data_IF_929977686721
#
_entry.id   IF_929977686721
#
_cell.length_a   1.000
_cell.length_b   1.000
_cell.length_c   1.000
_cell.angle_alpha   90.00
_cell.angle_beta   90.00
_cell.angle_gamma   90.00
#
_symmetry.space_group_name_H-M   'P 1'
#
loop_
_entity.id
_entity.type
_entity.pdbx_description
1 polymer ?
#
# COMPACT_ATOMS: atom_id res chain seq x y z
N UNK A 1 -13.71 33.47 13.86
CA UNK A 1 -13.20 34.77 13.12
C UNK A 1 -12.80 34.13 12.41
N UNK A 2 -12.92 35.01 10.96
CA UNK A 2 -12.09 34.46 9.71
C UNK A 2 -11.02 34.62 9.78
N UNK A 3 -10.15 33.74 9.27
CA UNK A 3 -9.06 34.41 7.98
C UNK A 3 -8.03 33.30 7.17
N UNK A 4 -8.76 34.22 6.41
CA UNK A 4 -9.34 33.86 4.41
C UNK A 4 -6.65 34.40 4.76
N UNK A 5 -6.35 34.23 3.81
CA UNK A 5 -4.85 34.26 3.64
C UNK A 5 -5.17 33.98 2.28
N UNK A 6 -5.14 34.76 1.57
CA UNK A 6 -5.02 34.30 -0.13
C UNK A 6 -3.36 35.23 -0.47
N UNK A 7 -2.80 34.31 -1.01
CA UNK A 7 -1.60 34.59 -1.72
C UNK A 7 -1.72 34.08 -3.06
N UNK A 8 -1.60 35.13 -4.12
CA UNK A 8 -1.77 35.19 -4.99
C UNK A 8 -0.39 35.36 -5.92
N UNK A 9 0.45 34.77 -6.68
CA UNK A 9 1.84 35.04 -7.47
C UNK A 9 1.58 34.13 -9.20
N UNK A 10 1.80 35.87 -9.72
CA UNK A 10 1.73 35.38 -11.15
C UNK A 10 3.38 34.60 -11.43
N UNK A 11 3.37 34.01 -12.13
CA UNK A 11 4.73 34.27 -12.88
C UNK A 11 4.52 34.24 -14.70
N UNK A 12 5.02 35.02 -15.06
CA UNK A 12 5.32 35.25 -16.85
C UNK A 12 6.26 34.15 -17.54
N UNK A 13 5.86 33.69 -18.25
CA UNK A 13 6.36 33.35 -19.48
C UNK A 13 8.23 33.19 -20.00
N UNK A 14 8.11 31.81 -20.73
CA UNK A 14 9.59 32.57 -21.29
C UNK A 14 9.54 31.36 -22.66
N UNK A 15 9.22 31.61 -23.46
CA UNK A 15 9.04 31.28 -24.74
C UNK A 15 10.91 31.34 -25.70
N UNK A 16 10.93 30.17 -25.71
CA UNK A 16 12.63 29.97 -26.51
C UNK A 16 12.17 28.72 -27.56
N UNK A 17 12.54 29.25 -28.96
CA UNK A 17 12.68 28.35 -30.19
C UNK A 17 14.51 28.42 -30.64
N UNK A 18 13.97 26.98 -31.42
CA UNK A 18 14.91 27.01 -32.11
C UNK A 18 16.27 26.22 -31.67
N UNK A 19 16.74 24.80 -32.80
CA UNK A 19 17.19 24.64 -34.08
C UNK A 19 17.45 23.55 -33.79
N UNK A 20 17.25 23.14 -35.70
CA UNK A 20 17.86 22.12 -36.19
C UNK A 20 19.01 22.09 -36.43
N UNK A 21 19.81 21.14 -36.28
CA UNK A 21 20.81 20.86 -37.82
C UNK A 21 21.11 19.77 -37.83
N UNK A 22 21.34 19.44 -38.65
CA UNK A 22 21.75 17.51 -39.68
C UNK A 22 23.52 18.03 -39.75
N UNK A 23 23.83 16.82 -39.31
CA UNK A 23 25.10 16.22 -40.25
C UNK A 23 25.57 14.86 -39.69
N UNK A 24 25.74 14.11 -40.72
CA UNK A 24 26.54 12.96 -40.94
C UNK A 24 28.07 12.78 -40.44
N UNK A 25 28.49 11.95 -39.33
CA UNK A 25 29.56 11.17 -39.63
C UNK A 25 29.33 10.13 -38.88
N UNK A 26 29.55 9.16 -39.77
CA UNK A 26 30.04 7.47 -39.11
C UNK A 26 31.34 7.77 -37.95
N UNK A 27 31.45 6.87 -36.95
CA UNK A 27 32.81 6.23 -36.53
C UNK A 27 32.09 5.29 -35.51
N UNK A 28 32.58 4.33 -36.05
CA UNK A 28 32.40 3.20 -34.74
C UNK A 28 33.42 2.69 -33.76
N UNK A 29 32.09 2.52 -32.44
CA UNK A 29 33.64 2.21 -31.28
C UNK A 29 32.24 1.70 -30.62
N UNK A 30 32.95 0.15 -30.18
CA UNK A 30 32.41 -0.59 -29.25
C UNK A 30 32.21 -0.04 -27.98
N UNK A 31 31.18 -0.24 -27.79
CA UNK A 31 30.51 0.37 -26.24
C UNK A 31 29.54 -0.28 -26.05
N UNK A 32 29.77 -1.43 -24.71
CA UNK A 32 28.68 -2.33 -24.24
C UNK A 32 27.52 -1.50 -24.00
N UNK A 33 26.87 -2.08 -24.15
CA UNK A 33 25.49 -1.79 -23.89
C UNK A 33 25.35 -2.34 -22.89
N UNK A 34 25.37 -1.78 -21.57
CA UNK A 34 24.77 -2.82 -20.39
C UNK A 34 23.15 -1.92 -20.27
N UNK A 35 22.38 -2.71 -21.19
CA UNK A 35 21.11 -2.44 -20.34
C UNK A 35 20.70 -2.90 -19.22
N UNK A 36 20.44 -1.78 -18.40
CA UNK A 36 20.13 -1.60 -17.39
C UNK A 36 18.51 -1.99 -17.46
N UNK A 37 18.09 -2.98 -17.42
CA UNK A 37 16.86 -3.76 -17.42
C UNK A 37 16.15 -3.15 -15.87
N UNK A 38 15.47 -1.64 -16.62
CA UNK A 38 14.12 -1.39 -15.72
C UNK A 38 13.38 -1.74 -15.07
N UNK A 39 13.51 -3.28 -14.39
CA UNK A 39 12.21 -3.76 -14.12
C UNK A 39 10.96 -3.16 -13.77
N UNK A 40 9.89 -3.10 -14.61
CA UNK A 40 8.93 -2.20 -14.29
C UNK A 40 7.81 -2.78 -13.38
N UNK A 41 8.29 -2.71 -11.89
CA UNK A 41 7.86 -3.02 -10.74
C UNK A 41 6.26 -2.99 -11.48
N UNK A 42 5.53 -3.90 -11.47
CA UNK A 42 4.30 -3.73 -11.19
C UNK A 42 3.80 -3.21 -10.35
N UNK A 43 2.83 -2.32 -9.84
CA UNK A 43 2.00 -1.57 -8.81
C UNK A 43 0.73 -2.52 -9.13
N UNK A 44 -0.09 -3.06 -7.55
CA UNK A 44 -1.18 -3.26 -7.79
C UNK A 44 -1.98 -2.75 -6.55
N UNK A 45 -3.25 -3.03 -6.41
CA UNK A 45 -3.87 -2.42 -5.71
C UNK A 45 -4.96 -3.48 -5.01
N UNK A 46 -5.45 -3.33 -3.73
CA UNK A 46 -6.13 -4.04 -2.62
C UNK A 46 -7.02 -3.44 -2.23
N UNK A 47 -8.24 -3.86 -1.72
CA UNK A 47 -9.34 -2.95 -0.66
C UNK A 47 -8.82 -3.43 0.29
N UNK A 48 -8.89 -3.30 1.42
CA UNK A 48 -8.50 -3.53 3.11
C UNK A 48 -9.57 -2.94 3.84
N UNK A 49 -10.63 -3.54 4.83
CA UNK A 49 -11.71 -3.65 5.38
C UNK A 49 -11.62 -4.17 6.90
N UNK A 50 -11.74 -3.20 7.55
CA UNK A 50 -12.48 -3.78 9.80
C UNK A 50 -13.35 -4.39 9.57
N UNK A 51 -13.76 -5.12 10.02
CA UNK A 51 -15.20 -5.58 11.08
C UNK A 51 -14.67 -5.88 12.91
N UNK A 52 -15.29 -5.10 13.33
CA UNK A 52 -15.42 -5.57 14.70
C UNK A 52 -16.59 -6.64 15.23
N UNK A 53 -16.46 -7.82 15.69
CA UNK A 53 -17.90 -8.22 15.83
C UNK A 53 -18.15 -8.16 17.73
N UNK A 54 -17.69 -7.94 18.22
CA UNK A 54 -18.04 -7.21 19.32
C UNK A 54 -18.71 -6.37 20.13
N UNK A 55 -19.41 -6.37 20.72
CA UNK A 55 -20.78 -4.99 21.56
C UNK A 55 -20.15 -4.05 21.50
N UNK A 56 -18.46 -4.39 22.33
CA UNK A 56 -17.66 -2.62 22.44
C UNK A 56 -17.57 -1.57 21.11
N UNK A 57 -18.11 -0.89 21.14
CA UNK A 57 -18.01 0.19 19.62
C UNK A 57 -16.63 0.43 19.94
N UNK A 58 -15.59 0.00 19.28
CA UNK A 58 -14.25 1.09 19.49
C UNK A 58 -14.31 1.54 18.06
N UNK A 59 -13.61 2.82 18.09
CA UNK A 59 -13.15 3.37 16.88
C UNK A 59 -13.21 2.60 15.32
N UNK A 60 -14.15 2.99 14.09
CA UNK A 60 -13.84 2.20 13.78
C UNK A 60 -12.72 2.23 12.82
N UNK A 61 -12.04 1.14 12.60
CA UNK A 61 -10.47 1.62 11.45
C UNK A 61 -11.24 1.55 10.29
N UNK A 62 -10.96 2.69 9.43
CA UNK A 62 -11.58 3.30 7.79
C UNK A 62 -11.17 2.14 6.87
N UNK A 63 -11.87 1.91 6.40
CA UNK A 63 -11.22 0.46 4.60
C UNK A 63 -10.63 1.72 3.83
N UNK A 64 -9.54 0.83 3.27
CA UNK A 64 -8.80 2.12 2.72
C UNK A 64 -8.37 1.08 1.26
N UNK A 65 -8.02 1.67 0.35
CA UNK A 65 -7.36 1.01 -0.88
C UNK A 65 -6.19 1.37 -0.99
N UNK A 66 -5.25 0.05 -0.63
CA UNK A 66 -4.06 0.15 -0.45
C UNK A 66 -2.94 0.10 -2.07
N UNK A 67 -1.51 0.28 -2.28
CA UNK A 67 -1.29 0.61 -3.45
C UNK A 67 0.21 -0.68 -3.00
N UNK A 68 0.25 -1.63 -3.34
CA UNK A 68 1.58 -2.51 -3.15
C UNK A 68 2.33 -2.88 -4.48
N UNK A 69 3.58 -2.96 -4.42
CA UNK A 69 4.50 -4.33 -5.40
C UNK A 69 3.97 -5.92 -5.31
N UNK A 70 3.82 -6.39 -6.90
CA UNK A 70 3.67 -7.90 -7.20
C UNK A 70 4.77 -8.23 -5.94
N UNK A 71 4.23 -9.38 -5.21
CA UNK A 71 4.92 -10.22 -4.34
C UNK A 71 5.60 -9.65 -2.45
N UNK A 72 4.85 -8.44 -2.57
CA UNK A 72 4.61 -7.61 -1.05
C UNK A 72 3.93 -8.51 -0.54
N UNK A 73 4.10 -8.74 1.03
CA UNK A 73 3.74 -9.84 1.73
C UNK A 73 2.34 -8.70 2.28
N UNK A 74 0.92 -9.47 2.74
CA UNK A 74 0.32 -8.76 3.60
C UNK A 74 0.49 -8.02 4.64
N UNK A 75 1.31 -8.59 5.58
CA UNK A 75 1.96 -8.07 6.49
C UNK A 75 2.47 -6.99 6.59
N UNK A 76 3.63 -7.12 5.30
CA UNK A 76 4.25 -5.25 4.75
C UNK A 76 3.03 -4.54 4.50
N UNK A 77 2.67 -4.86 3.73
CA UNK A 77 1.52 -3.80 3.56
C UNK A 77 0.24 -3.14 4.17
N UNK A 78 0.50 -3.88 5.60
CA UNK A 78 -0.61 -3.79 6.61
C UNK A 78 0.28 -2.88 7.54
N UNK A 79 1.65 -2.87 7.64
CA UNK A 79 2.92 -2.22 8.27
C UNK A 79 2.71 -1.16 7.64
N UNK A 80 2.51 -0.65 6.53
CA UNK A 80 2.93 0.29 5.45
C UNK A 80 1.63 1.22 6.07
N UNK A 81 0.56 1.04 5.83
CA UNK A 81 -0.66 1.70 5.54
C UNK A 81 -1.64 1.55 6.74
N UNK A 82 -1.73 1.26 7.78
CA UNK A 82 -2.12 1.13 9.01
C UNK A 82 -1.51 0.84 10.33
N UNK A 83 -1.64 1.43 11.52
CA UNK A 83 -1.60 1.15 12.53
C UNK A 83 -1.36 -0.12 13.19
N UNK A 84 -0.35 -0.85 13.12
CA UNK A 84 -0.11 -2.74 13.32
C UNK A 84 0.61 -2.95 14.39
N UNK A 85 0.50 -3.82 15.21
CA UNK A 85 1.68 -4.47 16.24
C UNK A 85 1.10 -5.75 15.57
N UNK A 86 2.66 -6.50 15.76
CA UNK A 86 2.67 -7.88 15.74
C UNK A 86 3.84 -8.29 16.64
N UNK A 87 3.55 -10.01 16.83
CA UNK A 87 4.39 -10.08 18.03
C UNK A 87 4.12 -12.06 17.01
N UNK A 88 6.00 -12.15 16.42
CA UNK A 88 5.99 -13.42 15.79
C UNK A 88 5.56 -13.78 14.46
N UNK A 89 5.64 -12.94 13.79
CA UNK A 89 4.61 -12.93 12.31
C UNK A 89 3.08 -12.54 12.62
N UNK A 90 2.40 -12.98 13.61
CA UNK A 90 0.91 -12.80 13.77
C UNK A 90 0.77 -11.24 14.02
N UNK A 91 -0.28 -11.08 13.40
CA UNK A 91 -1.33 -9.30 13.85
C UNK A 91 -2.10 -9.85 15.32
N UNK A 92 -1.10 -8.59 15.88
CA UNK A 92 -2.09 -8.30 17.81
C UNK A 92 -2.38 -7.69 17.86
N UNK A 93 -2.64 -6.48 17.27
CA UNK A 93 -3.56 -5.25 17.41
C UNK A 93 -3.56 -4.39 16.49
N UNK A 94 -4.80 -3.55 15.76
CA UNK A 94 -4.96 -2.73 14.36
C UNK A 94 -5.68 -1.87 14.96
N UNK A 95 -5.49 -0.64 14.42
CA UNK A 95 -5.67 0.58 14.88
C UNK A 95 -5.85 1.05 16.50
N UNK A 96 -5.16 -0.38 17.35
CA UNK A 96 -5.03 0.06 18.65
C UNK A 96 -6.11 -0.74 19.32
N UNK A 97 -6.67 -1.54 18.50
CA UNK A 97 -7.61 -2.61 19.26
C UNK A 97 -6.72 -4.12 19.50
N UNK A 98 -6.16 -4.35 20.55
CA UNK A 98 -5.38 -5.19 20.40
C UNK A 98 -6.35 -6.76 20.78
N UNK A 99 -5.64 -7.88 20.79
CA UNK A 99 -6.25 -9.02 20.45
C UNK A 99 -6.52 -9.27 22.56
N UNK A 100 -7.64 -9.92 22.67
CA UNK A 100 -7.77 -10.15 24.11
C UNK A 100 -7.66 -11.62 24.01
N UNK A 101 -6.79 -12.69 24.58
CA UNK A 101 -6.37 -13.88 24.87
C UNK A 101 -7.21 -14.08 26.10
N UNK A 102 -7.24 -13.15 27.27
CA UNK A 102 -8.18 -14.40 28.35
C UNK A 102 -9.87 -13.74 28.18
N UNK A 103 -10.22 -13.19 27.07
CA UNK A 103 -11.47 -12.86 26.88
C UNK A 103 -11.40 -14.17 25.55
N UNK A 104 -10.87 -14.50 24.98
CA UNK A 104 -10.90 -15.41 23.42
C UNK A 104 -11.30 -14.39 21.83
N UNK A 105 -10.59 -13.35 22.47
CA UNK A 105 -10.95 -12.06 20.78
C UNK A 105 -9.32 -12.16 20.50
N UNK A 106 -9.84 -12.04 18.68
CA UNK A 106 -8.56 -12.44 18.02
C UNK A 106 -8.85 -11.87 16.82
N UNK A 107 -8.09 -11.14 15.82
CA UNK A 107 -7.67 -10.67 14.47
C UNK A 107 -7.59 -12.14 13.68
N UNK A 108 -8.22 -12.01 13.12
CA UNK A 108 -8.90 -12.95 11.47
C UNK A 108 -8.79 -12.34 10.44
N UNK A 109 -9.14 -13.04 9.03
CA UNK A 109 -8.94 -12.39 7.87
C UNK A 109 -9.22 -12.91 6.83
N UNK A 110 -10.13 -12.97 5.94
CA UNK A 110 -10.31 -13.56 4.67
C UNK A 110 -9.86 -12.37 3.80
N UNK A 111 -9.71 -12.98 2.69
CA UNK A 111 -9.24 -12.88 1.19
C UNK A 111 -10.35 -12.84 -0.07
N UNK A 112 -11.18 -12.36 -0.40
CA UNK A 112 -12.30 -12.47 -1.44
C UNK A 112 -13.43 -13.39 -0.64
N UNK A 113 -13.42 -13.08 0.63
CA UNK A 113 -14.49 -14.07 1.24
C UNK A 113 -14.21 -15.26 1.73
N UNK A 114 -12.90 -15.57 1.17
CA UNK A 114 -12.33 -16.99 1.81
C UNK A 114 -11.81 -16.99 2.63
N UNK A 115 -11.35 -17.85 3.85
CA UNK A 115 -10.85 -17.74 4.99
C UNK A 115 -9.63 -18.48 4.90
N UNK A 116 -8.13 -17.32 4.74
CA UNK A 116 -7.10 -17.53 5.29
C UNK A 116 -6.16 -17.97 6.02
N UNK A 117 -5.80 -19.72 6.13
CA UNK A 117 -5.08 -19.88 7.50
C UNK A 117 -3.45 -19.99 7.08
N UNK A 118 -2.75 -19.23 6.30
CA UNK A 118 -1.67 -18.91 6.59
C UNK A 118 -1.50 -17.60 7.18
N UNK A 119 -0.09 -17.18 8.23
CA UNK A 119 -0.15 -15.54 8.73
C UNK A 119 0.45 -14.87 7.41
N UNK A 120 -0.08 -13.88 8.02
CA UNK A 120 -0.14 -12.82 6.86
C UNK A 120 1.16 -11.83 6.39
N UNK A 121 2.24 -12.60 7.11
CA UNK A 121 3.64 -12.83 6.74
C UNK A 121 3.95 -13.36 5.15
N UNK A 122 3.44 -14.67 5.20
CA UNK A 122 3.66 -15.72 4.47
C UNK A 122 2.01 -15.72 3.58
N UNK A 123 1.33 -14.76 3.47
CA UNK A 123 0.26 -14.04 2.33
C UNK A 123 0.94 -13.34 1.34
N UNK A 124 0.35 -13.58 0.08
CA UNK A 124 1.24 -12.21 -1.19
C UNK A 124 -0.37 -11.96 -1.53
N UNK A 125 -1.01 -10.94 -1.61
CA UNK A 125 -1.57 -10.27 -2.79
C UNK A 125 -1.66 -10.26 -3.89
N UNK A 126 -3.02 -10.36 -4.70
CA UNK A 126 -3.06 -9.92 -6.02
C UNK A 126 -3.92 -8.81 -6.45
N UNK A 127 -3.50 -8.60 -7.72
CA UNK A 127 -4.39 -7.15 -7.80
C UNK A 127 -5.99 -6.87 -8.00
N UNK A 128 -6.96 -6.48 -7.19
CA UNK A 128 -8.01 -6.32 -6.98
C UNK A 128 -8.77 -6.99 -5.56
N UNK A 129 -7.77 -7.57 -4.99
CA UNK A 129 -8.40 -8.56 -3.84
C UNK A 129 -8.63 -7.86 -2.88
N UNK A 130 -9.89 -8.45 -1.98
CA UNK A 130 -10.23 -7.45 -1.18
C UNK A 130 -10.23 -8.34 0.09
N UNK A 131 -9.53 -7.91 1.19
CA UNK A 131 -9.05 -8.19 2.58
C UNK A 131 -9.94 -8.07 3.51
N UNK A 132 -10.55 -8.42 4.33
CA UNK A 132 -11.43 -7.98 5.42
C UNK A 132 -10.96 -8.78 6.73
N UNK A 133 -10.34 -7.72 7.52
CA UNK A 133 -9.72 -7.83 9.21
C UNK A 133 -11.31 -8.34 9.84
N UNK A 134 -11.24 -9.22 11.00
CA UNK A 134 -12.48 -9.33 11.57
C UNK A 134 -11.98 -9.59 12.90
N UNK A 135 -12.15 -8.51 13.83
CA UNK A 135 -12.32 -8.89 15.30
C UNK A 135 -12.94 -9.51 15.67
N UNK A 136 -12.79 -10.94 16.40
CA UNK A 136 -13.58 -12.16 16.65
C UNK A 136 -13.83 -12.79 17.64
N UNK A 137 -14.97 -13.76 18.27
CA UNK A 137 -14.36 -14.51 19.92
C UNK A 137 -14.30 -15.79 18.80
N UNK A 138 -13.30 -16.66 18.89
CA UNK A 138 -13.24 -17.99 19.43
C UNK A 138 -13.41 -19.08 20.24
#
# INVERSE_FOLDING_TARGET
MKRIVIFSLLWLAGIGLSGCSEATTQTTTTGSNQATASSVVKQQTAEISFVNKTDAQPEQIPAKTVSFKEGTSLMEIMKENFDLVEDKGMITSIGGLAQDEAAGYYWTYTINDEMVNTGAKDTSLTKKDRVVFTYEKF
#
